data_IF_074330778247
#
_entry.id   IF_074330778247
#
_cell.length_a   1.000
_cell.length_b   1.000
_cell.length_c   1.000
_cell.angle_alpha   90.00
_cell.angle_beta   90.00
_cell.angle_gamma   90.00
#
_symmetry.space_group_name_H-M   'P 1'
#
loop_
_entity.id
_entity.type
_entity.pdbx_description
1 polymer ?
#
# COMPACT_ATOMS: atom_id res chain seq x y z
N UNK A 1 -47.62 29.68 -50.55
CA UNK A 1 -46.27 29.63 -49.58
C UNK A 1 -46.10 28.12 -49.16
N UNK A 2 -45.17 27.98 -49.62
CA UNK A 2 -44.57 26.13 -49.28
C UNK A 2 -43.25 26.31 -48.55
N UNK A 3 -43.37 25.92 -47.37
CA UNK A 3 -42.97 25.49 -46.82
C UNK A 3 -41.62 24.52 -47.25
N UNK A 4 -40.00 24.98 -47.70
CA UNK A 4 -39.23 24.09 -47.61
C UNK A 4 -38.67 23.11 -46.26
N UNK A 5 -38.71 22.21 -46.41
CA UNK A 5 -38.38 21.08 -45.39
C UNK A 5 -36.86 21.00 -45.42
N UNK A 6 -36.02 20.90 -45.13
CA UNK A 6 -33.82 20.77 -45.10
C UNK A 6 -34.34 19.71 -43.89
N UNK A 7 -33.52 18.44 -44.98
CA UNK A 7 -33.22 17.24 -44.25
C UNK A 7 -32.02 17.24 -43.99
N UNK A 8 -31.29 17.29 -42.99
CA UNK A 8 -29.79 17.31 -42.43
C UNK A 8 -29.52 15.78 -42.06
N UNK A 9 -28.93 15.48 -43.03
CA UNK A 9 -27.72 14.37 -42.89
C UNK A 9 -26.76 13.88 -41.97
N UNK A 10 -27.30 13.06 -41.07
CA UNK A 10 -25.82 13.10 -39.63
C UNK A 10 -25.58 12.14 -40.58
N UNK A 11 -24.39 12.16 -41.04
CA UNK A 11 -23.58 10.82 -41.17
C UNK A 11 -22.54 10.96 -39.75
N UNK A 12 -22.54 10.03 -38.85
CA UNK A 12 -22.04 8.94 -37.90
C UNK A 12 -20.99 8.60 -38.31
N UNK A 13 -19.54 9.23 -38.20
CA UNK A 13 -18.68 8.93 -38.13
C UNK A 13 -17.99 7.15 -36.99
N UNK A 14 -18.15 6.23 -37.75
CA UNK A 14 -17.32 4.89 -36.92
C UNK A 14 -16.34 5.49 -36.17
N UNK A 15 -15.70 5.55 -35.66
CA UNK A 15 -14.21 5.28 -34.96
C UNK A 15 -14.27 3.91 -34.72
N UNK A 16 -13.71 2.92 -35.59
CA UNK A 16 -12.91 1.64 -35.06
C UNK A 16 -11.96 1.92 -34.62
N UNK A 17 -11.51 0.59 -34.01
CA UNK A 17 -10.25 0.48 -33.88
C UNK A 17 -9.25 0.48 -34.57
N UNK A 18 -8.26 1.28 -34.75
CA UNK A 18 -7.17 1.66 -35.89
C UNK A 18 -6.18 0.76 -35.69
N UNK A 19 -6.36 -0.66 -36.07
CA UNK A 19 -5.32 -1.54 -36.08
C UNK A 19 -3.79 -0.69 -37.42
N UNK A 20 -3.07 -0.71 -35.54
CA UNK A 20 -1.60 0.08 -35.76
C UNK A 20 -1.24 -0.18 -37.17
N UNK A 21 -0.73 0.76 -38.43
CA UNK A 21 -0.05 -0.05 -39.47
C UNK A 21 1.24 -0.87 -38.88
N UNK A 22 1.57 -2.05 -39.99
CA UNK A 22 2.13 -3.14 -39.72
C UNK A 22 3.19 -2.89 -39.82
N UNK A 23 4.05 -1.23 -40.35
CA UNK A 23 5.08 -0.73 -40.12
C UNK A 23 5.68 0.13 -39.18
N UNK A 24 4.65 0.29 -38.07
CA UNK A 24 4.84 0.99 -37.24
C UNK A 24 4.87 -0.33 -35.81
N UNK A 25 4.66 -1.90 -36.06
CA UNK A 25 4.81 -2.71 -35.24
C UNK A 25 6.36 -3.19 -35.68
N UNK A 26 6.80 -3.38 -36.97
CA UNK A 26 7.80 -3.65 -37.85
C UNK A 26 9.22 -2.83 -37.14
N UNK A 27 8.58 -1.18 -36.77
CA UNK A 27 9.53 -0.61 -36.25
C UNK A 27 9.99 -0.52 -34.72
N UNK A 28 8.76 -0.87 -34.22
CA UNK A 28 8.99 -0.92 -32.90
C UNK A 28 9.64 -2.30 -32.92
N UNK A 29 9.70 -3.45 -33.08
CA UNK A 29 10.44 -4.25 -33.23
C UNK A 29 11.85 -4.27 -33.93
N UNK A 30 12.19 -3.45 -34.67
CA UNK A 30 13.37 -2.80 -34.63
C UNK A 30 14.25 -2.29 -33.61
N UNK A 31 13.23 -0.67 -33.31
CA UNK A 31 13.67 -0.62 -31.79
C UNK A 31 13.96 -1.19 -30.81
N UNK A 32 13.66 -2.35 -30.21
CA UNK A 32 13.48 -3.40 -29.35
C UNK A 32 15.14 -4.71 -29.49
N UNK A 33 14.49 -4.94 -30.99
CA UNK A 33 15.72 -5.22 -31.51
C UNK A 33 16.93 -5.10 -31.38
N UNK A 34 17.28 -3.54 -31.53
CA UNK A 34 18.36 -2.48 -31.44
C UNK A 34 18.78 -2.30 -30.00
N UNK A 35 17.65 -2.17 -28.97
CA UNK A 35 17.60 -2.51 -27.04
C UNK A 35 18.52 -3.50 -26.75
N UNK A 36 17.98 -4.43 -27.56
CA UNK A 36 18.57 -5.53 -26.79
C UNK A 36 19.80 -6.19 -27.24
N UNK A 37 20.50 -5.01 -28.34
CA UNK A 37 21.69 -5.28 -28.32
C UNK A 37 22.56 -3.84 -27.75
N UNK A 38 21.57 -3.85 -26.39
CA UNK A 38 22.42 -2.25 -25.88
C UNK A 38 23.81 -2.60 -25.78
N UNK A 39 24.47 -1.34 -26.39
CA UNK A 39 25.75 -1.46 -26.28
C UNK A 39 26.46 -0.68 -25.11
N UNK A 40 26.94 -2.29 -24.44
CA UNK A 40 27.44 -1.74 -23.00
C UNK A 40 28.62 -0.88 -22.65
N UNK A 41 28.63 0.27 -23.66
CA UNK A 41 29.33 1.57 -23.20
C UNK A 41 28.02 2.64 -22.91
N UNK A 42 26.98 2.28 -23.34
CA UNK A 42 25.83 3.48 -22.57
C UNK A 42 25.38 2.98 -21.41
N UNK A 43 25.36 2.45 -20.36
CA UNK A 43 24.96 1.69 -19.55
C UNK A 43 26.28 0.80 -18.48
N UNK A 44 27.19 0.97 -17.91
CA UNK A 44 28.43 0.26 -17.57
C UNK A 44 27.89 -0.59 -16.59
N UNK A 45 26.87 0.25 -15.46
CA UNK A 45 26.47 -0.30 -14.35
C UNK A 45 25.60 -1.62 -14.99
N UNK A 46 24.31 -1.23 -15.82
CA UNK A 46 23.53 -2.63 -16.91
C UNK A 46 24.86 -4.14 -16.97
N UNK A 47 25.38 -3.01 -18.03
CA UNK A 47 26.72 -4.57 -18.30
C UNK A 47 26.79 -4.82 -17.69
N UNK A 48 27.51 -4.43 -16.49
CA UNK A 48 28.40 -4.93 -15.39
C UNK A 48 27.24 -6.30 -14.65
N UNK A 49 26.25 -5.67 -14.34
CA UNK A 49 25.03 -6.33 -14.04
C UNK A 49 24.82 -7.28 -14.82
N UNK A 50 24.65 -7.03 -15.94
CA UNK A 50 24.70 -8.36 -17.35
C UNK A 50 25.75 -9.24 -17.38
N UNK A 51 27.31 -9.17 -17.22
CA UNK A 51 28.13 -9.58 -17.31
C UNK A 51 28.76 -10.31 -15.59
N UNK A 52 28.25 -9.67 -15.01
CA UNK A 52 27.91 -10.31 -13.52
C UNK A 52 27.11 -11.28 -13.90
N UNK A 53 27.57 -12.34 -14.40
CA UNK A 53 26.78 -13.49 -14.26
C UNK A 53 27.08 -14.16 -13.03
N UNK A 54 24.96 -14.26 -12.47
CA UNK A 54 25.34 -14.73 -11.28
C UNK A 54 25.90 -16.28 -12.08
N UNK A 55 27.16 -16.70 -11.22
CA UNK A 55 27.94 -17.31 -11.49
C UNK A 55 27.16 -18.63 -10.92
N UNK A 56 26.50 -19.49 -11.92
CA UNK A 56 26.28 -20.50 -11.52
C UNK A 56 27.10 -21.31 -11.22
N UNK A 57 27.95 -21.63 -10.62
CA UNK A 57 28.99 -22.68 -10.02
C UNK A 57 27.98 -23.70 -10.60
N UNK A 58 28.26 -24.72 -11.43
CA UNK A 58 27.71 -25.86 -11.75
C UNK A 58 27.37 -27.01 -10.46
N UNK A 59 29.08 -26.72 -9.26
CA UNK A 59 28.44 -27.39 -8.51
C UNK A 59 27.51 -26.52 -7.54
N UNK A 60 27.37 -25.45 -7.58
CA UNK A 60 26.18 -24.81 -7.02
C UNK A 60 24.90 -24.93 -7.77
N UNK A 61 24.56 -25.24 -8.98
CA UNK A 61 23.47 -25.68 -9.81
C UNK A 61 23.33 -27.22 -9.24
N UNK A 62 23.75 -28.02 -9.10
CA UNK A 62 23.64 -29.60 -8.54
C UNK A 62 23.17 -29.06 -6.83
N UNK A 63 23.56 -28.02 -6.20
CA UNK A 63 23.21 -28.81 -5.02
C UNK A 63 21.80 -27.45 -4.57
N UNK A 64 21.76 -26.41 -5.31
CA UNK A 64 20.54 -25.67 -5.51
C UNK A 64 19.45 -26.57 -6.40
N UNK A 65 19.58 -27.71 -6.93
CA UNK A 65 18.70 -28.07 -7.31
C UNK A 65 18.10 -29.07 -6.14
N UNK A 66 19.17 -29.50 -5.30
CA UNK A 66 18.46 -30.47 -4.31
C UNK A 66 18.08 -29.74 -2.83
N UNK A 67 18.03 -28.46 -3.07
CA UNK A 67 17.34 -27.45 -2.05
C UNK A 67 16.46 -26.64 -2.93
N UNK A 68 15.84 -26.84 -4.33
CA UNK A 68 14.70 -26.09 -4.87
C UNK A 68 13.90 -27.12 -3.98
N UNK A 69 12.73 -26.10 -3.28
CA UNK A 69 11.09 -26.56 -2.83
C UNK A 69 10.74 -27.21 -4.05
N UNK A 70 10.89 -27.75 -4.85
CA UNK A 70 10.12 -28.80 -5.46
C UNK A 70 8.29 -28.63 -4.80
N UNK A 71 7.99 -27.74 -5.94
CA UNK A 71 6.24 -28.31 -5.32
C UNK A 71 6.19 -29.68 -5.67
N UNK A 72 5.12 -29.57 -4.40
CA UNK A 72 4.97 -30.99 -4.23
C UNK A 72 3.81 -31.47 -5.36
N UNK A 73 4.04 -32.64 -6.25
CA UNK A 73 3.06 -33.26 -7.43
C UNK A 73 1.98 -33.33 -7.41
N UNK A 74 1.35 -32.61 -6.05
CA UNK A 74 -0.13 -32.00 -5.86
C UNK A 74 -0.12 -31.11 -4.98
N UNK A 75 -0.49 -29.68 -5.60
CA UNK A 75 -0.13 -28.78 -5.09
C UNK A 75 -1.18 -28.58 -3.62
N UNK A 76 -0.59 -28.40 -2.38
CA UNK A 76 -1.62 -28.16 -1.53
C UNK A 76 -1.85 -27.23 -1.40
N UNK A 77 -3.31 -27.16 -1.70
CA UNK A 77 -4.50 -26.09 -1.61
C UNK A 77 -4.57 -25.21 -0.18
N UNK A 78 -3.52 -26.03 1.00
CA UNK A 78 -3.85 -25.64 2.46
C UNK A 78 -2.35 -24.38 2.68
N UNK A 79 -1.96 -24.47 1.46
CA UNK A 79 -0.58 -23.80 1.68
C UNK A 79 -1.17 -22.27 0.68
N UNK A 80 -1.63 -22.35 -0.03
CA UNK A 80 -2.63 -21.04 -0.38
C UNK A 80 -3.06 -20.08 0.80
N UNK A 81 -2.03 -18.87 1.16
CA UNK A 81 -2.43 -18.02 2.20
C UNK A 81 -4.33 -17.67 1.30
N UNK A 82 -5.29 -17.78 2.71
CA UNK A 82 -6.44 -17.03 2.03
C UNK A 82 -6.61 -16.32 1.37
N UNK A 83 -7.45 -16.64 0.19
CA UNK A 83 -7.27 -15.25 -0.43
C UNK A 83 -8.17 -14.10 -0.03
N UNK A 84 -8.96 -14.44 0.90
CA UNK A 84 -10.02 -13.47 1.18
C UNK A 84 -10.34 -13.85 3.13
N UNK A 85 -9.47 -12.64 3.68
CA UNK A 85 -9.92 -12.12 4.61
C UNK A 85 -10.99 -12.09 5.45
N UNK A 86 -12.25 -11.50 4.64
CA UNK A 86 -13.67 -11.41 4.77
C UNK A 86 -13.71 -12.75 4.94
N UNK A 87 -13.55 -13.62 4.12
CA UNK A 87 -14.42 -15.27 4.37
C UNK A 87 -13.95 -15.67 5.58
N UNK A 88 -13.16 -15.26 6.43
CA UNK A 88 -13.07 -15.44 8.25
C UNK A 88 -13.95 -14.18 9.11
N UNK A 89 -14.90 -14.95 9.51
CA UNK A 89 -15.54 -14.30 11.02
C UNK A 89 -14.66 -12.87 11.51
N UNK A 90 -15.22 -12.02 11.87
CA UNK A 90 -14.41 -11.39 12.64
C UNK A 90 -14.20 -11.89 13.79
N UNK A 91 -12.72 -12.00 14.76
CA UNK A 91 -13.04 -12.48 16.60
C UNK A 91 -13.50 -11.19 16.92
N UNK A 92 -14.23 -12.06 17.90
CA UNK A 92 -15.24 -11.40 18.99
C UNK A 92 -14.79 -10.11 18.96
N UNK A 93 -15.50 -8.74 18.70
CA UNK A 93 -15.23 -7.15 19.00
C UNK A 93 -14.48 -7.33 20.42
N UNK A 94 -13.32 -6.64 20.65
CA UNK A 94 -12.79 -6.29 21.90
C UNK A 94 -13.62 -5.99 22.72
N UNK A 95 -13.89 -6.52 24.19
CA UNK A 95 -14.91 -5.20 24.96
C UNK A 95 -14.32 -3.85 25.29
N UNK A 96 -15.31 -3.45 25.83
CA UNK A 96 -15.12 -1.46 26.18
C UNK A 96 -14.94 -0.47 24.93
N UNK A 97 -15.08 -0.88 23.81
CA UNK A 97 -14.84 -0.35 22.75
C UNK A 97 -15.54 1.18 22.80
N UNK A 98 -14.95 2.64 22.62
CA UNK A 98 -16.12 3.50 23.15
C UNK A 98 -16.21 3.79 21.55
N UNK A 99 -17.51 4.51 21.24
CA UNK A 99 -17.92 4.91 19.39
C UNK A 99 -16.85 6.15 19.10
N UNK A 100 -16.59 6.26 18.28
CA UNK A 100 -15.86 7.50 17.31
C UNK A 100 -16.46 8.13 17.07
N UNK A 101 -16.79 9.56 17.26
CA UNK A 101 -17.11 10.61 16.74
C UNK A 101 -17.43 10.22 15.29
N UNK A 102 -18.67 11.27 15.02
CA UNK A 102 -18.70 11.29 13.38
C UNK A 102 -17.93 12.34 13.09
N UNK A 103 -17.00 11.55 12.14
CA UNK A 103 -16.52 11.98 10.92
C UNK A 103 -16.32 13.60 10.66
N UNK A 104 -15.26 14.29 10.82
CA UNK A 104 -15.24 15.75 10.26
C UNK A 104 -14.93 16.03 8.66
N UNK A 105 -15.43 16.61 8.33
CA UNK A 105 -15.20 16.66 6.38
C UNK A 105 -13.97 17.73 6.47
N UNK A 106 -13.21 17.81 5.55
CA UNK A 106 -11.73 18.53 5.54
C UNK A 106 -10.34 17.23 5.90
N UNK A 107 -11.01 16.64 5.40
CA UNK A 107 -9.20 15.61 6.05
C UNK A 107 -7.68 15.61 5.02
N UNK A 108 -7.09 17.05 5.55
CA UNK A 108 -5.98 16.84 4.63
C UNK A 108 -4.61 15.81 4.47
N UNK A 109 -5.23 14.91 5.84
CA UNK A 109 -4.19 13.34 6.19
C UNK A 109 -4.47 12.48 5.36
N UNK A 110 -5.84 12.48 5.38
CA UNK A 110 -6.45 11.53 4.09
C UNK A 110 -5.48 11.74 2.36
N UNK A 111 -5.62 12.81 2.34
CA UNK A 111 -5.03 13.50 1.02
C UNK A 111 -3.47 13.00 0.58
N UNK A 112 -2.78 13.15 1.81
CA UNK A 112 -1.50 11.91 1.95
C UNK A 112 -1.81 10.92 1.56
N UNK A 113 -2.47 10.28 1.92
CA UNK A 113 -2.74 8.89 1.26
C UNK A 113 -3.28 8.30 -0.09
N UNK A 114 -3.78 9.57 -0.21
CA UNK A 114 -4.44 9.48 -2.19
C UNK A 114 -3.33 9.54 -2.86
N UNK A 115 -2.92 8.25 -3.63
CA UNK A 115 -1.73 8.31 -4.25
C UNK A 115 -0.47 7.61 -4.38
N UNK A 116 -0.37 7.67 -2.78
CA UNK A 116 0.60 7.09 -2.20
C UNK A 116 1.13 5.50 -2.00
N UNK A 117 1.66 4.87 -2.67
CA UNK A 117 1.98 3.93 -3.09
C UNK A 117 2.97 2.84 -1.73
N UNK A 118 3.37 3.60 -0.83
CA UNK A 118 4.04 3.49 -0.22
C UNK A 118 4.05 3.69 1.25
N UNK A 119 4.55 3.31 2.12
CA UNK A 119 3.94 3.95 3.74
C UNK A 119 4.70 4.72 3.64
N UNK A 120 6.10 4.66 3.84
CA UNK A 120 7.28 6.08 3.39
C UNK A 120 6.85 6.91 2.74
N UNK A 121 6.03 6.78 1.24
CA UNK A 121 5.31 7.75 0.83
C UNK A 121 4.15 8.90 1.38
N UNK A 122 3.52 7.67 2.23
CA UNK A 122 2.57 8.51 2.83
C UNK A 122 3.09 9.02 4.28
N UNK A 123 4.39 9.02 4.92
CA UNK A 123 4.55 9.74 5.71
C UNK A 123 5.23 10.94 4.96
N UNK A 124 6.34 10.61 4.18
CA UNK A 124 6.87 12.15 3.65
C UNK A 124 5.51 13.24 3.15
N UNK A 125 4.80 12.73 2.80
CA UNK A 125 3.46 13.62 2.46
C UNK A 125 2.54 13.91 3.61
N UNK A 126 3.00 13.29 4.76
CA UNK A 126 2.10 13.96 6.17
C UNK A 126 2.45 15.31 6.39
N UNK A 127 1.30 16.11 7.08
CA UNK A 127 2.14 17.31 7.55
C UNK A 127 2.78 17.41 8.67
N UNK A 128 2.67 16.10 9.55
CA UNK A 128 4.03 16.78 10.96
C UNK A 128 5.74 16.03 9.92
N UNK A 129 6.31 17.89 9.78
CA UNK A 129 7.31 17.84 9.17
C UNK A 129 8.65 16.83 9.82
N UNK A 130 7.75 16.59 11.30
CA UNK A 130 9.00 15.45 11.52
C UNK A 130 8.72 14.00 11.64
N UNK A 131 7.77 13.64 10.97
CA UNK A 131 7.53 12.27 10.20
C UNK A 131 8.04 12.35 8.82
N UNK A 132 7.73 13.39 8.27
CA UNK A 132 8.35 13.90 6.67
C UNK A 132 10.10 13.43 6.96
N UNK A 133 10.63 14.44 7.68
CA UNK A 133 11.95 14.23 7.91
C UNK A 133 12.25 13.03 8.28
N UNK A 134 11.88 12.29 9.03
CA UNK A 134 12.31 10.78 9.26
C UNK A 134 11.76 9.75 7.74
N UNK A 135 11.04 9.97 6.78
CA UNK A 135 10.80 8.86 6.34
C UNK A 135 11.88 8.59 4.82
N UNK A 136 12.51 9.32 4.96
CA UNK A 136 13.88 8.87 3.79
C UNK A 136 15.25 7.94 4.77
N UNK A 137 14.85 7.90 6.19
CA UNK A 137 15.67 6.58 6.81
C UNK A 137 14.98 5.85 7.55
N UNK A 138 14.13 5.68 7.21
CA UNK A 138 13.40 4.49 7.66
C UNK A 138 13.48 2.97 7.10
N UNK A 139 13.55 2.13 7.54
CA UNK A 139 14.36 0.49 7.30
C UNK A 139 12.67 -0.57 7.23
N UNK A 140 12.78 -1.12 6.41
CA UNK A 140 11.76 -2.23 6.57
C UNK A 140 11.95 -3.61 6.86
N UNK A 141 11.34 -3.78 8.04
CA UNK A 141 11.09 -5.17 8.64
C UNK A 141 9.79 -5.40 9.22
N UNK A 142 9.44 -6.53 9.30
CA UNK A 142 8.20 -7.14 10.41
C UNK A 142 8.52 -6.75 12.00
N UNK A 143 9.48 -6.83 12.24
CA UNK A 143 10.23 -6.25 13.79
C UNK A 143 9.22 -5.46 14.05
N UNK A 144 9.13 -4.00 13.07
CA UNK A 144 8.81 -3.09 13.73
C UNK A 144 7.22 -2.91 14.22
N UNK A 145 6.46 -4.04 13.36
CA UNK A 145 4.82 -4.27 14.14
C UNK A 145 4.80 -4.59 15.15
N UNK A 146 6.02 -4.77 16.02
CA UNK A 146 6.23 -5.19 17.80
C UNK A 146 5.91 -4.09 18.52
N UNK A 147 6.82 -3.04 17.72
CA UNK A 147 7.08 -1.78 18.82
C UNK A 147 6.20 -0.92 18.03
N UNK A 148 4.77 -1.58 17.89
CA UNK A 148 3.59 0.12 17.80
C UNK A 148 3.53 0.60 19.17
N UNK A 149 3.35 2.02 19.73
CA UNK A 149 3.25 2.16 20.65
C UNK A 149 1.48 2.17 21.42
N UNK A 150 0.89 1.87 22.35
CA UNK A 150 -0.13 1.45 23.23
C UNK A 150 -1.18 2.16 22.66
N UNK A 151 -1.22 3.67 21.77
CA UNK A 151 -1.81 4.63 21.52
C UNK A 151 -2.62 3.87 19.94
N UNK A 152 -1.34 3.26 19.42
CA UNK A 152 -1.87 2.26 18.03
C UNK A 152 -1.47 1.53 17.82
N UNK A 153 -2.02 0.24 18.86
CA UNK A 153 -1.63 -0.90 18.60
C UNK A 153 -1.89 -1.70 17.59
N UNK A 154 -1.60 -2.97 16.93
CA UNK A 154 -2.47 -3.72 16.26
C UNK A 154 -3.64 -4.45 16.51
N UNK A 155 -4.68 -4.35 15.26
CA UNK A 155 -6.18 -5.16 15.56
C UNK A 155 -5.97 -7.08 16.46
N UNK A 156 -6.32 -7.50 16.52
CA UNK A 156 -6.30 -8.40 17.15
C UNK A 156 -6.36 -9.63 16.14
N UNK A 157 -7.43 -9.35 14.77
CA UNK A 157 -7.01 -9.79 13.26
C UNK A 157 -6.34 -9.47 12.97
N UNK A 158 -5.60 -8.47 13.24
CA UNK A 158 -4.39 -7.67 12.28
C UNK A 158 -3.46 -8.55 11.24
N UNK A 159 -3.65 -8.77 9.78
CA UNK A 159 -2.76 -9.64 9.25
C UNK A 159 -1.39 -8.41 8.65
N UNK A 160 -0.15 -8.38 9.11
CA UNK A 160 0.63 -7.21 8.91
C UNK A 160 0.96 -7.42 7.04
N UNK A 161 1.10 -6.52 6.02
CA UNK A 161 1.47 -6.95 4.99
C UNK A 161 2.74 -6.54 4.68
N UNK A 162 2.86 -4.72 5.35
CA UNK A 162 4.29 -4.24 5.25
C UNK A 162 4.19 -3.47 6.66
N UNK A 163 5.64 -3.36 7.25
CA UNK A 163 5.99 -2.58 8.51
C UNK A 163 7.56 -2.21 7.77
N UNK A 164 7.61 -0.92 8.29
CA UNK A 164 9.06 -0.09 8.50
C UNK A 164 9.01 1.07 9.57
N UNK A 165 10.30 1.41 9.87
CA UNK A 165 10.34 2.20 11.20
C UNK A 165 12.14 2.94 10.79
N UNK A 166 11.98 3.78 12.04
CA UNK A 166 13.34 4.38 12.78
C UNK A 166 13.56 4.54 14.11
N UNK A 167 14.32 4.50 14.73
CA UNK A 167 14.74 4.50 15.60
C UNK A 167 16.03 4.62 15.89
N UNK A 168 15.93 6.50 15.37
CA UNK A 168 17.54 7.46 16.17
C UNK A 168 17.04 8.49 16.75
N UNK A 169 18.15 9.20 17.29
CA UNK A 169 17.85 10.49 18.01
C UNK A 169 17.38 11.27 17.11
N UNK A 170 16.21 12.02 17.27
CA UNK A 170 15.15 13.11 16.70
C UNK A 170 14.38 11.91 15.42
N UNK A 171 14.48 10.73 15.12
CA UNK A 171 13.42 10.20 14.26
C UNK A 171 12.89 8.47 15.13
N UNK A 172 12.28 8.92 15.83
CA UNK A 172 11.55 7.54 16.68
C UNK A 172 9.73 7.46 15.32
N UNK A 173 10.18 7.01 14.15
CA UNK A 173 8.72 6.86 13.26
C UNK A 173 8.68 5.12 13.67
N UNK A 174 7.67 4.67 13.14
CA UNK A 174 7.05 3.56 13.07
C UNK A 174 5.68 3.51 12.22
N UNK A 175 6.01 2.68 11.00
CA UNK A 175 4.57 2.86 10.38
C UNK A 175 4.65 0.93 9.80
N UNK A 176 2.92 1.10 9.59
CA UNK A 176 2.92 -0.38 9.60
C UNK A 176 1.19 -0.42 8.63
N UNK A 177 1.23 -1.30 7.63
CA UNK A 177 0.46 -1.75 7.04
C UNK A 177 -0.63 -3.05 7.29
N UNK A 178 -1.43 -3.39 7.72
CA UNK A 178 -2.40 -4.27 7.83
C UNK A 178 -3.86 -4.28 7.76
N UNK A 179 -4.02 -5.70 7.26
CA UNK A 179 -5.19 -5.91 7.01
C UNK A 179 -6.08 -6.65 7.62
N UNK A 180 -7.42 -6.23 8.42
CA UNK A 180 -8.33 -7.19 8.99
C UNK A 180 -9.51 -6.99 8.56
N UNK A 181 -10.36 -8.40 8.81
CA UNK A 181 -12.02 -8.67 8.59
C UNK A 181 -12.68 -8.02 9.58
N UNK A 182 -12.77 -6.75 9.93
CA UNK A 182 -13.35 -5.93 11.35
C UNK A 182 -13.73 -5.01 10.17
N UNK A 183 -15.17 -4.78 10.27
CA UNK A 183 -15.25 -3.37 9.73
C UNK A 183 -14.59 -2.12 9.91
N UNK A 184 -14.99 -0.96 8.82
CA UNK A 184 -14.26 0.23 9.27
C UNK A 184 -14.14 0.90 11.01
N UNK A 185 -16.06 0.64 10.90
CA UNK A 185 -16.34 1.40 12.20
C UNK A 185 -15.83 0.94 13.39
N UNK A 186 -15.43 -0.60 13.22
CA UNK A 186 -15.09 -1.14 14.44
C UNK A 186 -13.16 -0.78 14.75
N UNK A 187 -12.61 -0.43 13.71
CA UNK A 187 -11.79 -0.24 13.80
C UNK A 187 -10.86 1.46 14.24
N UNK A 188 -12.44 2.47 13.64
CA UNK A 188 -12.46 3.45 13.95
C UNK A 188 -12.76 4.02 15.54
N UNK A 189 -13.54 2.99 16.06
CA UNK A 189 -13.84 2.74 17.89
C UNK A 189 -12.40 2.36 18.39
N UNK A 190 -12.05 1.21 17.91
CA UNK A 190 -10.90 0.42 18.32
C UNK A 190 -9.69 1.72 18.72
N UNK A 191 -9.12 2.58 17.33
CA UNK A 191 -8.17 3.52 17.35
C UNK A 191 -8.51 4.73 17.93
N UNK A 192 -9.90 5.09 18.10
CA UNK A 192 -10.16 6.29 19.00
C UNK A 192 -9.93 5.46 20.82
N UNK A 193 -10.49 4.77 21.04
CA UNK A 193 -10.43 4.36 22.47
C UNK A 193 -8.92 3.92 22.92
N UNK A 194 -8.05 3.35 22.32
CA UNK A 194 -6.66 2.99 22.52
C UNK A 194 -6.00 4.53 22.31
N UNK A 195 -6.71 5.38 21.63
CA UNK A 195 -5.62 6.62 21.87
C UNK A 195 -6.11 7.23 22.80
N UNK A 196 -7.24 7.46 23.16
CA UNK A 196 -7.78 8.06 24.28
C UNK A 196 -7.25 7.58 25.46
N UNK A 197 -7.53 6.09 25.85
CA UNK A 197 -6.67 5.93 26.87
C UNK A 197 -5.17 5.49 27.08
N UNK A 198 -4.31 6.10 25.93
CA UNK A 198 -3.28 6.67 25.78
C UNK A 198 -2.99 7.63 26.73
N UNK A 199 -3.53 8.66 26.57
CA UNK A 199 -4.15 9.99 27.06
C UNK A 199 -3.54 11.55 25.90
N UNK A 200 -4.23 10.06 24.07
CA UNK A 200 -4.33 11.76 23.31
C UNK A 200 -5.10 12.27 22.97
N UNK A 201 -5.13 13.49 22.77
CA UNK A 201 -6.12 13.56 21.67
C UNK A 201 -6.64 12.93 20.65
N UNK A 202 -7.83 12.55 20.63
CA UNK A 202 -8.21 11.65 19.43
C UNK A 202 -9.46 11.91 18.73
N UNK A 203 -9.07 12.11 17.53
CA UNK A 203 -9.82 13.17 15.81
C UNK A 203 -10.24 11.97 15.52
N UNK A 204 -11.31 11.87 14.66
CA UNK A 204 -11.77 11.19 13.61
C UNK A 204 -11.97 12.04 12.26
N UNK A 205 -11.80 12.17 11.16
CA UNK A 205 -11.94 12.72 9.97
C UNK A 205 -11.99 11.69 8.83
N UNK A 206 -12.17 12.47 7.80
CA UNK A 206 -13.27 11.49 6.42
C UNK A 206 -13.21 12.03 5.13
N UNK A 207 -12.53 11.82 4.46
CA UNK A 207 -12.57 12.13 2.74
C UNK A 207 -12.43 11.31 1.97
N UNK A 208 -13.27 11.19 0.86
CA UNK A 208 -13.36 10.51 -0.09
C UNK A 208 -12.80 8.58 -0.03
N UNK A 209 -14.38 8.43 1.34
CA UNK A 209 -13.89 7.00 1.68
C UNK A 209 -12.39 6.43 2.75
N UNK A 210 -11.65 7.52 2.27
CA UNK A 210 -10.61 7.27 3.55
C UNK A 210 -11.07 7.91 5.31
N UNK A 211 -11.38 7.22 5.79
CA UNK A 211 -11.15 7.87 7.50
C UNK A 211 -9.63 7.88 8.08
N UNK A 212 -9.99 8.64 8.82
CA UNK A 212 -8.28 9.02 9.49
C UNK A 212 -8.78 9.13 11.19
N UNK A 213 -8.61 7.99 12.12
CA UNK A 213 -8.52 8.40 13.60
C UNK A 213 -7.07 8.83 13.61
N UNK A 214 -7.04 9.86 14.23
CA UNK A 214 -5.30 10.85 14.68
C UNK A 214 -5.14 11.42 16.07
N UNK A 215 -3.96 11.11 16.75
CA UNK A 215 -3.94 12.01 18.18
C UNK A 215 -2.74 12.45 17.81
N UNK A 216 -2.33 13.14 19.61
CA UNK A 216 -1.66 13.57 19.96
C UNK A 216 -1.47 13.96 21.38
N UNK A 217 -0.33 13.44 21.52
CA UNK A 217 0.46 13.68 23.35
C UNK A 217 1.68 14.67 23.45
N UNK A 218 1.66 15.71 23.73
CA UNK A 218 2.99 16.28 23.65
C UNK A 218 3.48 16.39 22.09
N UNK A 219 4.51 15.94 21.85
CA UNK A 219 5.56 15.45 20.73
C UNK A 219 5.62 14.44 20.30
N UNK A 220 4.55 13.28 21.18
CA UNK A 220 3.77 12.46 20.35
C UNK A 220 2.44 12.23 19.52
N UNK A 221 2.99 11.48 18.16
CA UNK A 221 1.82 11.27 17.24
C UNK A 221 1.28 10.08 16.91
N UNK A 222 -0.14 9.75 16.42
CA UNK A 222 -0.20 8.60 15.38
C UNK A 222 -1.71 9.04 14.59
N UNK A 223 -1.58 8.30 13.37
CA UNK A 223 -2.14 8.38 12.66
C UNK A 223 -2.67 7.01 11.91
N UNK A 224 -4.47 6.47 12.49
CA UNK A 224 -4.59 5.48 11.70
C UNK A 224 -5.57 5.72 10.29
N UNK A 225 -4.66 5.02 9.03
CA UNK A 225 -5.76 5.79 8.04
C UNK A 225 -6.59 4.18 7.85
N UNK A 226 -8.06 4.24 7.95
CA UNK A 226 -8.89 3.46 7.32
C UNK A 226 -9.39 3.20 6.11
N UNK A 227 -9.57 2.21 5.73
CA UNK A 227 -9.97 2.01 3.95
C UNK A 227 -10.61 0.60 4.17
N UNK A 228 -12.05 1.30 3.60
CA UNK A 228 -13.03 -0.17 3.31
C UNK A 228 -12.05 -1.15 2.07
N UNK A 229 -12.50 -2.41 2.45
CA UNK A 229 -12.12 -3.01 1.34
C UNK A 229 -13.25 -3.92 0.93
N UNK A 230 -13.31 -4.38 -1.08
CA UNK A 230 -14.63 -4.80 -1.28
C UNK A 230 -14.76 -6.49 -0.73
N UNK A 231 -13.93 -6.75 0.26
CA UNK A 231 -14.44 -8.21 0.86
C UNK A 231 -15.42 -7.27 1.90
N UNK A 232 -15.26 -6.55 2.35
CA UNK A 232 -15.95 -6.14 3.78
C UNK A 232 -15.12 -5.71 4.69
N UNK A 233 -13.99 -6.21 4.62
CA UNK A 233 -12.78 -6.07 5.92
C UNK A 233 -12.22 -4.52 5.28
N UNK A 234 -11.48 -3.95 6.15
CA UNK A 234 -10.92 -2.80 5.93
C UNK A 234 -8.89 -3.37 6.00
N UNK A 235 -8.39 -2.26 5.03
CA UNK A 235 -7.11 -2.00 5.01
C UNK A 235 -6.96 -0.73 6.02
N UNK A 236 -5.68 -1.07 7.05
CA UNK A 236 -5.16 0.25 7.72
C UNK A 236 -3.64 0.59 7.39
N UNK A 237 -3.02 1.83 7.54
CA UNK A 237 -1.94 2.15 7.38
C UNK A 237 -1.77 2.79 8.96
N UNK A 238 -0.92 2.33 9.65
CA UNK A 238 -0.79 3.27 10.98
C UNK A 238 0.55 3.79 10.75
N UNK A 239 0.78 4.99 11.25
CA UNK A 239 1.94 6.01 11.53
C UNK A 239 2.18 6.46 13.13
N UNK A 240 3.34 6.08 13.47
CA UNK A 240 3.17 6.59 14.66
C UNK A 240 4.79 7.33 14.68
N UNK A 241 4.46 8.47 15.84
CA UNK A 241 5.76 9.08 16.38
C UNK A 241 6.05 8.86 17.31
N UNK A 242 7.27 8.61 18.21
CA UNK A 242 7.44 9.14 19.35
C UNK A 242 6.60 8.39 20.35
N UNK A 243 7.25 7.43 20.74
CA UNK A 243 6.30 6.33 21.75
C UNK A 243 7.10 6.13 22.53
#
# INVERSE_FOLDING_TARGET
MRPLLLLAAITLTACGPGEAPADDLARLDDELAVADTADPARDPALAAALQDQIMVDPQLLQQSNANAIRPPDRPDTGATAPVDIAARPEAAPPPGLVPAPEPEADCPDCRARIGALTLGAVAERGRDRRVAGCAGRIGYSAAWANRLPAAAPLYPDARVVEAAGVDEPGCALRLVTFRSSAPLGRLADWYYTKGRAAGYSAEHRAEGGTHVIGGTRGEAAFLAYLRPRGDGGTEVDLIANGG
#
